data_IF_634827129301
#
_entry.id   IF_634827129301
#
_cell.length_a   1.000
_cell.length_b   1.000
_cell.length_c   1.000
_cell.angle_alpha   90.00
_cell.angle_beta   90.00
_cell.angle_gamma   90.00
#
_symmetry.space_group_name_H-M   'P 1'
#
loop_
_entity.id
_entity.type
_entity.pdbx_description
1 polymer ?
#
# COMPACT_ATOMS: atom_id res chain seq x y z
N UNK A 1 -11.27 -0.50 -5.51
CA UNK A 1 -10.81 0.45 -6.20
C UNK A 1 -9.08 0.98 -6.47
N UNK A 2 -9.39 1.44 -7.76
CA UNK A 2 -7.70 1.93 -7.66
C UNK A 2 -7.66 3.24 -8.03
N UNK A 3 -6.76 3.77 -7.23
CA UNK A 3 -6.40 5.33 -7.12
C UNK A 3 -5.13 5.86 -7.08
N UNK A 4 -4.28 7.04 -8.27
CA UNK A 4 -3.56 7.34 -8.60
C UNK A 4 -3.43 8.88 -8.20
N UNK A 5 -2.56 9.16 -6.93
CA UNK A 5 -2.40 10.74 -6.58
C UNK A 5 -1.46 11.13 -6.86
N UNK A 6 -0.91 11.03 -8.01
CA UNK A 6 0.69 11.83 -8.76
C UNK A 6 0.07 12.95 -8.83
N UNK A 7 -0.91 13.45 -9.12
CA UNK A 7 -1.15 14.63 -9.68
C UNK A 7 -1.84 15.48 -8.59
N UNK A 8 -2.20 14.57 -7.50
CA UNK A 8 -2.67 15.56 -6.33
C UNK A 8 -1.41 16.13 -5.52
N UNK A 9 -1.68 17.79 -5.23
CA UNK A 9 -0.60 18.72 -5.21
C UNK A 9 -0.30 19.01 -3.46
N UNK A 10 -1.67 18.85 -2.90
CA UNK A 10 -2.24 19.55 -1.24
C UNK A 10 -3.17 18.93 -0.78
N UNK A 11 -3.43 19.25 0.23
CA UNK A 11 -4.62 18.47 1.33
C UNK A 11 -6.31 19.00 0.82
N UNK A 12 -5.96 19.81 0.34
CA UNK A 12 -7.44 20.94 -0.03
C UNK A 12 -8.14 19.75 -1.25
N UNK A 13 -7.19 19.79 -2.31
CA UNK A 13 -7.52 18.31 -3.42
C UNK A 13 -7.79 16.90 -2.50
N UNK A 14 -7.08 16.35 -2.13
CA UNK A 14 -7.22 14.97 -1.97
C UNK A 14 -8.14 15.49 -0.90
N UNK A 15 -9.11 16.28 0.27
CA UNK A 15 -10.22 15.81 0.29
C UNK A 15 -11.30 16.32 -0.23
N UNK A 16 -11.15 17.06 -1.65
CA UNK A 16 -12.40 17.35 -2.28
C UNK A 16 -12.70 15.98 -3.43
N UNK A 17 -11.57 14.69 -3.39
CA UNK A 17 -11.89 14.06 -3.70
C UNK A 17 -12.72 12.79 -3.39
N UNK A 18 -13.04 13.07 -2.25
CA UNK A 18 -14.28 12.29 -1.29
C UNK A 18 -13.56 10.58 -0.83
N UNK A 19 -12.81 10.50 -1.02
CA UNK A 19 -12.02 8.67 -0.96
C UNK A 19 -12.40 8.03 0.31
N UNK A 20 -12.55 8.41 1.41
CA UNK A 20 -12.90 7.97 2.09
C UNK A 20 -14.38 7.13 2.35
N UNK A 21 -15.10 8.24 1.53
CA UNK A 21 -16.62 7.37 1.45
C UNK A 21 -16.87 6.24 0.89
N UNK A 22 -15.54 5.40 0.38
CA UNK A 22 -15.55 4.78 -0.75
C UNK A 22 -14.08 3.33 0.25
N UNK A 23 -13.94 3.82 1.28
CA UNK A 23 -12.87 2.87 2.21
C UNK A 23 -13.45 1.70 2.66
N UNK A 24 -14.59 2.13 3.17
CA UNK A 24 -15.21 0.85 4.08
C UNK A 24 -15.46 -0.38 2.84
N UNK A 25 -16.35 0.15 1.79
CA UNK A 25 -16.87 -0.82 0.86
C UNK A 25 -16.02 -1.63 -0.45
N UNK A 26 -14.66 -1.23 -0.34
CA UNK A 26 -14.09 -1.96 -1.21
C UNK A 26 -12.36 -1.86 -0.37
N UNK A 27 -12.12 -2.72 -1.09
CA UNK A 27 -10.00 -2.97 -1.39
C UNK A 27 -9.98 -1.77 -1.83
N UNK A 28 -9.34 -0.81 -1.57
CA UNK A 28 -8.78 0.37 -2.14
C UNK A 28 -7.06 0.10 -2.64
N UNK A 29 -6.86 0.07 -3.84
CA UNK A 29 -5.25 0.31 -4.07
C UNK A 29 -5.12 1.79 -4.86
N UNK A 30 -3.82 2.23 -3.60
CA UNK A 30 -3.36 3.98 -4.26
C UNK A 30 -2.20 3.93 -4.31
N UNK A 31 -1.48 4.47 -5.72
CA UNK A 31 -0.47 4.75 -5.84
C UNK A 31 -0.38 6.65 -5.57
N UNK A 32 1.28 6.39 -5.16
CA UNK A 32 1.44 7.85 -4.79
C UNK A 32 1.07 7.80 -3.16
N UNK A 33 0.39 7.05 -2.63
CA UNK A 33 -0.43 7.69 -1.43
C UNK A 33 0.68 7.76 -0.02
N UNK A 34 1.94 7.82 -0.74
CA UNK A 34 2.87 8.53 0.57
C UNK A 34 2.47 9.84 0.62
N UNK A 35 2.24 10.40 -0.36
CA UNK A 35 1.79 12.19 0.24
C UNK A 35 1.06 12.41 1.30
N UNK A 36 -0.19 11.44 1.29
CA UNK A 36 -1.29 11.47 1.96
C UNK A 36 -1.28 10.34 2.80
N UNK A 37 -0.72 9.59 3.62
CA UNK A 37 -0.59 8.35 4.08
C UNK A 37 -1.25 8.76 5.98
N UNK A 38 -0.72 10.14 6.33
CA UNK A 38 -1.85 10.20 7.37
C UNK A 38 -3.19 10.60 7.28
N UNK A 39 -3.73 10.60 6.65
CA UNK A 39 -4.98 10.64 6.44
C UNK A 39 -5.77 9.23 6.82
N UNK A 40 -4.83 8.28 6.70
CA UNK A 40 -4.90 6.36 7.00
C UNK A 40 -5.14 5.78 7.98
N UNK A 41 -5.62 5.57 8.88
CA UNK A 41 -5.75 5.28 10.38
C UNK A 41 -5.28 3.87 10.03
N UNK A 42 -5.73 2.41 9.13
CA UNK A 42 -5.20 1.49 8.72
C UNK A 42 -5.01 1.22 7.43
N UNK A 43 -3.56 0.82 7.37
CA UNK A 43 -3.63 0.23 5.79
C UNK A 43 -2.27 -0.56 5.85
N UNK A 44 -2.16 -1.42 4.82
CA UNK A 44 -0.67 -2.17 4.11
C UNK A 44 -0.17 -1.46 3.05
N UNK A 45 1.11 -0.87 3.29
CA UNK A 45 1.80 -0.43 2.01
C UNK A 45 3.04 -1.22 1.81
N UNK A 46 2.95 -1.06 0.85
CA UNK A 46 3.74 -1.91 -0.40
C UNK A 46 4.60 -0.88 -1.07
N UNK A 47 5.98 -0.74 -0.31
CA UNK A 47 7.26 -0.44 -1.15
C UNK A 47 7.59 -1.25 -2.02
N UNK A 48 8.48 -0.55 -3.39
CA UNK A 48 9.12 -1.08 -4.45
C UNK A 48 10.19 -0.40 -4.72
N UNK A 49 11.37 -1.03 -4.74
CA UNK A 49 12.78 -0.78 -4.89
C UNK A 49 13.43 -1.50 -5.56
N UNK A 50 14.10 -0.58 -6.18
CA UNK A 50 15.07 -1.20 -7.59
C UNK A 50 16.13 -2.17 -6.89
N UNK A 51 16.45 -2.97 -7.32
CA UNK A 51 17.28 -4.14 -7.18
C UNK A 51 18.76 -3.72 -7.80
N UNK A 52 20.07 -3.49 -7.56
CA UNK A 52 21.19 -2.84 -8.01
C UNK A 52 21.86 -3.93 -8.82
N UNK A 53 22.10 -3.98 -10.04
CA UNK A 53 22.94 -4.90 -11.21
C UNK A 53 21.90 -5.40 -11.72
N UNK A 54 20.18 -4.97 -11.56
CA UNK A 54 19.18 -5.78 -12.80
C UNK A 54 18.37 -4.95 -12.85
N UNK A 55 18.27 -4.82 -13.86
CA UNK A 55 17.02 -3.73 -14.65
C UNK A 55 15.45 -4.04 -14.24
N UNK A 56 15.48 -5.61 -14.37
CA UNK A 56 13.96 -6.10 -14.29
C UNK A 56 13.60 -6.59 -12.77
N UNK A 57 14.43 -6.63 -12.27
CA UNK A 57 14.11 -6.77 -10.76
C UNK A 57 13.74 -6.10 -9.56
N UNK A 58 12.72 -6.10 -8.97
CA UNK A 58 12.39 -5.04 -8.13
C UNK A 58 12.50 -5.67 -6.70
N UNK A 59 12.93 -5.30 -5.07
CA UNK A 59 12.42 -5.65 -3.92
C UNK A 59 11.20 -5.05 -3.65
N UNK A 60 10.51 -5.72 -3.21
CA UNK A 60 8.85 -5.32 -2.77
C UNK A 60 8.98 -5.17 -0.86
N UNK A 61 8.79 -4.49 0.08
CA UNK A 61 8.75 -4.12 1.32
C UNK A 61 7.53 -3.99 1.66
N UNK A 62 6.59 -4.92 2.46
CA UNK A 62 5.43 -4.68 3.07
C UNK A 62 5.62 -4.15 3.91
N UNK A 63 4.61 -3.46 4.73
CA UNK A 63 4.58 -2.79 6.20
C UNK A 63 2.98 -2.65 7.05
N UNK A 64 2.75 -2.44 7.84
CA UNK A 64 1.57 -2.01 7.86
C UNK A 64 1.24 -0.92 9.17
N UNK A 65 0.04 -0.29 8.89
CA UNK A 65 -0.08 0.63 9.87
C UNK A 65 -1.48 -0.07 10.21
N UNK A 66 -1.73 0.19 11.65
CA UNK A 66 -3.07 -0.24 12.42
C UNK A 66 -3.16 -1.74 12.57
N UNK A 67 -4.39 -2.01 12.67
CA UNK A 67 -4.55 -3.63 13.18
C UNK A 67 -5.67 -3.97 12.37
N UNK A 68 -6.40 -3.57 10.81
CA UNK A 68 -7.15 -4.13 10.02
C UNK A 68 -6.30 -5.10 9.17
N UNK A 69 -4.97 -4.93 9.35
CA UNK A 69 -4.51 -5.85 7.98
C UNK A 69 -3.55 -6.89 8.33
N UNK A 70 -3.50 -7.33 9.63
CA UNK A 70 -1.98 -8.30 10.73
C UNK A 70 -2.49 -9.51 10.41
N UNK A 71 -3.82 -9.93 10.30
CA UNK A 71 -4.13 -11.20 10.12
C UNK A 71 -3.37 -11.45 8.52
N UNK A 72 -3.77 -10.65 7.57
CA UNK A 72 -3.44 -10.92 6.33
C UNK A 72 -2.09 -10.72 6.04
N UNK A 73 -1.28 -9.76 6.71
CA UNK A 73 0.16 -10.09 6.61
C UNK A 73 0.97 -11.08 6.83
N UNK A 74 0.55 -11.09 8.29
CA UNK A 74 1.07 -12.67 8.62
C UNK A 74 0.93 -13.90 7.83
N UNK A 75 -0.27 -13.89 6.92
CA UNK A 75 -0.44 -15.08 6.11
C UNK A 75 0.58 -14.88 5.11
N UNK A 76 0.82 -14.07 4.52
CA UNK A 76 1.96 -13.71 3.27
C UNK A 76 2.85 -13.65 3.97
N UNK A 77 3.56 -13.60 4.84
CA UNK A 77 4.59 -13.81 5.94
C UNK A 77 5.07 -15.14 5.51
N UNK A 78 3.90 -16.03 6.31
CA UNK A 78 3.93 -17.37 6.10
C UNK A 78 4.13 -18.42 5.04
N UNK A 79 3.09 -17.76 3.94
CA UNK A 79 3.24 -18.23 2.62
C UNK A 79 4.58 -18.07 1.94
N UNK A 80 5.11 -16.98 2.13
CA UNK A 80 6.58 -16.52 1.97
C UNK A 80 7.86 -17.55 2.05
N UNK A 81 7.35 -17.80 3.44
CA UNK A 81 8.60 -18.47 4.09
C UNK A 81 8.68 -20.04 3.55
N UNK A 82 7.10 -20.65 3.33
CA UNK A 82 7.15 -21.89 2.69
C UNK A 82 7.86 -22.13 1.64
N UNK A 83 7.59 -20.54 0.42
CA UNK A 83 8.32 -21.15 -0.59
C UNK A 83 9.44 -20.54 -0.59
N UNK A 84 10.16 -20.36 -0.12
CA UNK A 84 11.58 -20.53 0.23
C UNK A 84 12.61 -21.71 0.52
N UNK A 85 11.81 -22.56 1.04
CA UNK A 85 11.88 -23.84 1.16
C UNK A 85 11.93 -25.17 0.25
N UNK A 86 11.39 -24.30 -0.53
CA UNK A 86 11.62 -25.48 -2.47
C UNK A 86 12.98 -25.33 -2.99
#
# INVERSE_FOLDING_TARGET
MHVDLYRIDNEYEFLEIGLDNYLEDSITFIEWGDKFQEYFADFMKIKFEFVDDSENCRKLKLTIKGNKWIEKFTAIENNLNKRKIL
#
